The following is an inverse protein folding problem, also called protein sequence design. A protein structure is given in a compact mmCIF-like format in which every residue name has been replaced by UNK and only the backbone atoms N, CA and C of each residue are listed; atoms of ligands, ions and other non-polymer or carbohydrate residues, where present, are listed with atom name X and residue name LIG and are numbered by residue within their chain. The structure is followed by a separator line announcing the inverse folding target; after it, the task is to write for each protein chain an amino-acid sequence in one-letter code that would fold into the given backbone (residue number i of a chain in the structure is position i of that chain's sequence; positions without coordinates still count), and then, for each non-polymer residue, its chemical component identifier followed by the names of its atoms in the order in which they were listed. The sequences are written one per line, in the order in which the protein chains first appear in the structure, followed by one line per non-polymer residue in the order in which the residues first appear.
data_IF_463844450381
#
_entry.id   IF_463844450381
#
_cell.length_a   1.000
_cell.length_b   1.000
_cell.length_c   1.000
_cell.angle_alpha   90.00
_cell.angle_beta   90.00
_cell.angle_gamma   90.00
#
_symmetry.space_group_name_H-M   'P 1'
#
loop_
_entity.id
_entity.type
_entity.pdbx_description
1 polymer ?
#
# COMPACT_ATOMS: atom_id res chain seq x y z
N UNK A 1 -10.96 -2.76 -19.17
CA UNK A 1 -11.40 -1.55 -18.71
C UNK A 1 -10.17 -0.83 -18.55
N UNK A 2 -9.91 0.47 -19.60
CA UNK A 2 -9.29 1.59 -19.81
C UNK A 2 -10.07 2.23 -18.52
N UNK A 3 -9.00 2.52 -17.03
CA UNK A 3 -9.37 3.48 -16.13
C UNK A 3 -9.11 5.10 -16.65
N UNK A 4 -10.25 5.58 -17.65
CA UNK A 4 -10.04 6.49 -18.12
C UNK A 4 -10.49 7.85 -17.15
N UNK A 5 -10.07 7.69 -15.76
CA UNK A 5 -10.15 8.72 -14.84
C UNK A 5 -9.51 8.93 -14.31
N UNK A 6 -9.05 10.03 -13.91
CA UNK A 6 -7.90 10.41 -12.70
C UNK A 6 -7.84 9.33 -11.51
N UNK A 7 -6.58 8.87 -11.22
CA UNK A 7 -6.49 8.28 -9.96
C UNK A 7 -6.35 8.76 -8.60
N UNK A 8 -7.14 9.19 -7.78
CA UNK A 8 -6.68 10.07 -6.73
C UNK A 8 -5.42 9.63 -5.56
N UNK A 9 -4.64 10.46 -5.69
CA UNK A 9 -3.41 10.29 -5.06
C UNK A 9 -3.99 10.94 -3.18
N UNK A 10 -5.16 9.29 -2.68
CA UNK A 10 -5.07 9.65 -1.31
C UNK A 10 -4.62 8.38 -0.39
N UNK A 11 -4.54 8.24 0.37
CA UNK A 11 -4.03 6.57 1.09
C UNK A 11 -4.92 7.18 2.59
N UNK A 12 -5.66 6.15 2.55
CA UNK A 12 -6.05 5.71 3.90
C UNK A 12 -5.66 4.58 4.81
N UNK A 13 -5.67 4.52 6.27
CA UNK A 13 -5.50 3.37 7.11
C UNK A 13 -7.37 3.06 6.87
N UNK A 14 -7.34 1.87 6.29
CA UNK A 14 -8.77 0.88 7.38
C UNK A 14 -8.41 -0.16 8.01
N UNK A 15 -9.51 -0.57 9.06
CA UNK A 15 -10.11 -1.28 9.54
C UNK A 15 -10.37 -2.32 8.60
N UNK A 16 -9.92 -3.53 8.02
CA UNK A 16 -10.50 -4.22 7.70
C UNK A 16 -10.01 -5.84 7.65
N UNK A 17 -10.92 -6.78 8.01
CA UNK A 17 -10.50 -7.21 7.11
C UNK A 17 -9.95 -7.26 5.43
N UNK A 18 -8.93 -7.40 5.12
CA UNK A 18 -8.31 -7.62 3.68
C UNK A 18 -8.90 -8.71 2.81
N UNK A 19 -10.19 -8.72 3.10
CA UNK A 19 -10.84 -10.05 3.34
C UNK A 19 -11.05 -10.71 1.48
N UNK A 20 -11.15 -12.53 2.28
CA UNK A 20 -11.51 -13.10 1.12
C UNK A 20 -11.57 -12.19 -0.57
N UNK A 21 -10.51 -11.87 -1.19
CA UNK A 21 -10.25 -11.23 -2.29
C UNK A 21 -11.58 -11.45 -3.30
N UNK A 22 -12.57 -10.99 -4.08
CA UNK A 22 -13.47 -11.44 -4.91
C UNK A 22 -12.91 -12.35 -6.28
N UNK A 23 -11.38 -11.72 -6.45
CA UNK A 23 -10.74 -12.89 -7.14
C UNK A 23 -10.77 -14.12 -7.09
N UNK A 24 -10.27 -14.31 -5.62
CA UNK A 24 -9.62 -15.14 -5.04
C UNK A 24 -11.18 -16.50 -4.96
N UNK A 25 -12.43 -15.83 -4.32
CA UNK A 25 -13.10 -16.72 -4.49
C UNK A 25 -13.96 -17.37 -5.90
N UNK A 26 -14.10 -16.17 -6.90
CA UNK A 26 -13.70 -16.72 -8.57
C UNK A 26 -12.66 -17.82 -8.89
N UNK A 27 -11.52 -17.53 -8.85
CA UNK A 27 -10.86 -18.59 -9.16
C UNK A 27 -10.53 -19.81 -7.81
N UNK A 28 -11.33 -20.25 -7.24
CA UNK A 28 -11.72 -21.48 -6.65
C UNK A 28 -10.41 -21.38 -5.74
N UNK A 29 -9.38 -20.32 -5.82
CA UNK A 29 -7.74 -20.83 -5.13
C UNK A 29 -7.98 -20.03 -3.36
N UNK A 30 -8.36 -20.55 -2.22
CA UNK A 30 -7.87 -20.06 -1.53
C UNK A 30 -6.60 -19.38 -1.30
N UNK A 31 -6.84 -18.01 -0.77
CA UNK A 31 -5.68 -17.16 -0.19
C UNK A 31 -4.74 -16.38 -2.01
N UNK A 32 -5.30 -16.56 -3.23
CA UNK A 32 -4.28 -16.28 -4.20
C UNK A 32 -3.79 -15.06 -4.47
N UNK A 33 -4.58 -14.24 -3.35
CA UNK A 33 -3.94 -12.81 -3.33
C UNK A 33 -4.61 -11.89 -2.52
N UNK A 34 -3.63 -12.31 -1.17
CA UNK A 34 -3.73 -11.74 0.17
C UNK A 34 -2.62 -11.19 0.20
N UNK A 35 -1.97 -9.69 0.35
CA UNK A 35 -1.55 -9.32 1.42
C UNK A 35 -1.90 -8.14 2.30
N UNK A 36 -0.99 -8.07 3.18
CA UNK A 36 -1.03 -7.40 4.56
C UNK A 36 -0.90 -5.93 4.31
N UNK A 37 -1.94 -5.40 3.26
CA UNK A 37 -1.62 -3.92 3.22
C UNK A 37 -2.75 -3.25 4.10
N UNK A 38 -2.23 -2.57 5.28
CA UNK A 38 -2.81 -1.37 6.03
C UNK A 38 -3.82 -0.16 5.43
N UNK A 39 -3.36 -0.33 4.24
CA UNK A 39 -4.29 0.93 3.40
C UNK A 39 -4.80 0.57 2.13
N UNK A 40 -5.93 1.81 2.07
CA UNK A 40 -6.30 1.68 0.77
C UNK A 40 -6.02 3.24 -0.18
N UNK A 41 -6.30 2.83 -1.33
CA UNK A 41 -5.51 3.87 -2.27
C UNK A 41 -6.95 4.54 -3.20
N UNK A 42 -6.60 5.90 -3.90
CA UNK A 42 -7.76 6.40 -4.83
C UNK A 42 -9.67 6.32 -4.60
N UNK A 43 -10.21 5.58 -5.50
CA UNK A 43 -11.56 5.88 -5.34
C UNK A 43 -12.08 5.16 -3.38
N UNK A 44 -11.19 4.52 -3.28
CA UNK A 44 -11.42 3.50 -2.09
C UNK A 44 -11.38 4.31 -1.01
N UNK A 45 -10.35 5.24 -0.97
CA UNK A 45 -9.75 5.72 0.45
C UNK A 45 -10.77 7.14 0.23
N UNK A 46 -10.72 7.53 -0.74
CA UNK A 46 -11.86 8.78 -0.62
C UNK A 46 -12.68 8.58 0.08
N UNK A 47 -13.46 7.45 -0.75
CA UNK A 47 -14.89 6.87 0.35
C UNK A 47 -14.92 7.15 1.83
N UNK A 48 -13.47 6.70 2.33
CA UNK A 48 -13.14 5.89 3.43
C UNK A 48 -13.20 7.80 4.02
N UNK A 49 -12.52 8.27 3.59
CA UNK A 49 -12.66 9.75 4.03
C UNK A 49 -13.57 10.52 4.66
N UNK A 50 -14.43 10.41 3.19
CA UNK A 50 -15.69 11.03 3.30
C UNK A 50 -16.76 10.67 4.62
N UNK A 51 -16.25 9.48 4.67
CA UNK A 51 -17.55 8.76 5.86
C UNK A 51 -17.03 9.37 7.09
N UNK A 52 -15.86 9.62 7.24
CA UNK A 52 -14.83 9.93 8.31
C UNK A 52 -15.27 11.80 8.65
N UNK A 53 -16.39 11.62 10.21
CA UNK A 53 -16.96 12.97 10.41
C UNK A 53 -16.13 13.42 11.10
N UNK A 54 -14.75 14.21 11.14
CA UNK A 54 -14.16 14.93 11.69
C UNK A 54 -14.00 14.71 13.24
N UNK A 55 -13.18 13.27 12.92
CA UNK A 55 -12.79 12.72 13.90
C UNK A 55 -10.81 13.34 14.46
N UNK A 56 -10.39 13.18 15.54
CA UNK A 56 -9.25 14.07 15.62
C UNK A 56 -7.88 13.66 15.63
N UNK A 57 -8.38 11.98 15.11
CA UNK A 57 -6.86 10.99 14.55
C UNK A 57 -6.30 11.21 13.00
N UNK A 58 -5.19 11.06 12.74
CA UNK A 58 -4.85 11.14 11.66
C UNK A 58 -4.95 9.80 10.85
N UNK A 59 -6.24 9.27 10.04
CA UNK A 59 -6.46 7.75 9.43
C UNK A 59 -5.82 8.04 8.13
N UNK A 60 -5.10 8.88 7.55
CA UNK A 60 -4.64 9.04 5.68
C UNK A 60 -4.45 10.49 5.76
N UNK A 61 -3.77 10.26 4.60
CA UNK A 61 -3.35 11.38 3.92
C UNK A 61 -3.78 11.81 2.28
N UNK A 62 -3.75 12.42 1.63
CA UNK A 62 -3.68 13.30 0.30
C UNK A 62 -2.70 13.58 0.03
N UNK A 63 -2.84 13.19 -1.27
CA UNK A 63 -1.25 13.83 -2.12
C UNK A 63 0.08 13.87 -1.30
N UNK A 64 -0.23 12.51 -1.13
CA UNK A 64 1.49 11.67 -0.53
C UNK A 64 3.01 12.44 -1.04
N UNK A 65 2.71 12.86 -2.40
CA UNK A 65 3.62 12.79 -3.03
C UNK A 65 4.15 14.18 -2.50
N UNK A 66 3.28 14.89 -2.13
CA UNK A 66 3.54 16.36 -2.12
C UNK A 66 4.77 16.55 -0.19
N UNK A 67 4.61 15.14 0.05
CA UNK A 67 5.32 15.36 1.38
C UNK A 67 6.76 14.59 1.26
N UNK A 68 7.29 14.09 0.43
CA UNK A 68 8.27 13.49 0.20
C UNK A 68 9.61 13.76 0.64
N UNK A 69 9.81 15.24 1.28
CA UNK A 69 10.80 15.48 2.14
C UNK A 69 10.62 15.37 3.52
N UNK A 70 9.22 15.12 4.54
CA UNK A 70 8.69 14.62 5.52
C UNK A 70 9.02 13.57 6.17
N UNK A 71 10.09 12.98 6.48
CA UNK A 71 10.53 12.26 6.57
C UNK A 71 10.72 12.05 8.73
N UNK A 72 10.22 12.84 9.31
CA UNK A 72 9.99 12.94 10.64
C UNK A 72 8.68 12.01 10.81
N UNK A 73 8.87 11.21 11.87
CA UNK A 73 7.78 10.38 12.67
C UNK A 73 6.40 10.99 13.36
N UNK A 74 5.38 10.68 12.60
CA UNK A 74 4.53 11.30 13.33
C UNK A 74 4.52 10.75 14.28
N UNK A 75 4.78 11.75 15.39
CA UNK A 75 3.98 11.87 16.82
C UNK A 75 2.99 11.64 17.39
N UNK A 76 1.94 11.78 17.09
CA UNK A 76 0.82 11.25 17.34
C UNK A 76 0.36 9.80 16.87
N UNK A 77 1.01 9.45 15.95
CA UNK A 77 0.68 7.96 15.51
C UNK A 77 -0.35 8.22 14.17
N UNK A 78 -0.59 6.92 13.31
CA UNK A 78 -1.98 6.69 12.68
C UNK A 78 -2.99 5.76 12.72
N UNK A 79 -3.93 5.67 12.57
CA UNK A 79 -5.12 5.32 13.35
C UNK A 79 -5.79 4.74 11.91
N UNK A 80 -6.60 3.73 12.29
CA UNK A 80 -7.66 2.98 11.45
C UNK A 80 -8.81 4.09 10.85
N UNK A 81 -9.02 3.89 9.53
CA UNK A 81 -10.24 4.87 9.25
C UNK A 81 -11.45 3.60 10.52
N UNK A 82 -12.41 4.11 10.79
CA UNK A 82 -13.22 3.11 11.43
C UNK A 82 -14.40 3.51 11.24
N UNK A 83 -15.22 2.31 10.35
CA UNK A 83 -17.20 2.98 10.54
C UNK A 83 -16.99 2.84 12.37
N UNK A 84 -17.96 4.05 13.08
CA UNK A 84 -18.52 3.47 13.91
C UNK A 84 -20.09 2.24 14.00
N UNK A 85 -19.62 1.38 14.10
CA UNK A 85 -20.95 0.14 13.93
C UNK A 85 -21.72 0.79 15.17
N UNK A 86 -21.20 1.20 16.30
CA UNK A 86 -21.81 1.53 17.79
C UNK A 86 -21.89 2.97 17.90
N UNK A 87 -21.95 4.23 17.25
CA UNK A 87 -21.90 5.31 18.25
C UNK A 87 -20.70 5.73 18.70
N UNK A 88 -19.96 5.26 19.01
CA UNK A 88 -18.48 5.67 19.87
C UNK A 88 -17.21 4.90 18.48
N UNK A 89 -16.88 6.35 18.22
CA UNK A 89 -15.72 6.68 16.94
C UNK A 89 -14.45 6.54 17.75
N UNK A 90 -14.02 5.24 18.47
CA UNK A 90 -12.79 4.97 18.84
C UNK A 90 -12.04 4.18 17.25
N UNK A 91 -11.09 5.57 17.06
CA UNK A 91 -10.06 4.68 15.97
C UNK A 91 -9.21 4.10 16.21
N UNK A 92 -8.56 2.90 15.78
CA UNK A 92 -7.70 2.29 17.40
C UNK A 92 -6.59 2.95 16.04
N UNK A 93 -5.25 2.68 16.78
CA UNK A 93 -3.97 2.77 16.23
C UNK A 93 -3.50 1.77 15.04
N UNK A 94 -2.69 1.97 14.34
CA UNK A 94 -2.69 1.45 13.41
C UNK A 94 -1.74 0.17 13.27
N UNK A 95 -2.12 -0.70 13.20
CA UNK A 95 -1.39 -2.26 13.66
C UNK A 95 -1.27 -3.44 12.70
N UNK A 96 -0.75 -4.28 12.91
CA UNK A 96 -1.13 -5.47 12.00
C UNK A 96 0.10 -5.98 11.48
N UNK A 97 0.16 -7.28 10.78
CA UNK A 97 1.34 -7.97 10.26
C UNK A 97 2.37 -7.51 9.34
N UNK A 98 2.04 -6.15 8.56
CA UNK A 98 2.88 -5.32 7.44
C UNK A 98 3.71 -4.88 8.87
N UNK A 99 3.39 -4.30 9.74
CA UNK A 99 4.54 -3.56 10.92
C UNK A 99 5.50 -4.39 10.92
N UNK A 100 5.94 -5.68 10.84
CA UNK A 100 7.30 -6.40 10.86
C UNK A 100 8.00 -6.06 9.79
N UNK A 101 7.27 -5.50 8.41
CA UNK A 101 8.72 -5.57 7.37
C UNK A 101 9.03 -3.88 7.25
N UNK A 102 8.74 -3.09 8.20
CA UNK A 102 8.63 -1.72 8.06
C UNK A 102 9.40 -1.24 9.74
N UNK A 103 9.61 -0.03 9.93
CA UNK A 103 10.93 0.60 10.76
C UNK A 103 9.49 1.62 11.47
N UNK A 104 9.56 2.30 12.74
CA UNK A 104 8.49 2.60 13.42
C UNK A 104 8.23 4.32 12.11
N UNK A 105 9.50 5.25 11.27
CA UNK A 105 8.81 5.79 10.36
C UNK A 105 8.50 5.33 8.57
N UNK A 106 8.33 3.57 9.14
CA UNK A 106 7.98 3.35 7.42
C UNK A 106 8.54 3.30 6.53
N UNK A 107 9.67 2.69 6.87
CA UNK A 107 10.61 2.49 6.00
C UNK A 107 11.27 1.19 5.96
N UNK A 108 11.14 0.90 4.58
CA UNK A 108 10.83 -0.28 4.18
C UNK A 108 12.18 -1.82 5.01
N UNK A 109 12.57 -2.70 5.71
CA UNK A 109 13.56 -2.88 6.47
C UNK A 109 14.62 -3.56 5.64
N UNK A 110 14.07 -4.46 4.33
CA UNK A 110 15.07 -5.26 3.37
C UNK A 110 15.68 -3.62 2.92
N UNK A 111 15.62 -2.46 3.08
CA UNK A 111 16.64 -1.65 2.77
C UNK A 111 17.49 -1.18 3.53
N UNK A 112 17.04 -1.48 4.34
CA UNK A 112 18.22 -1.25 5.46
C UNK A 112 19.07 -2.14 6.31
N UNK A 113 19.41 -3.10 5.43
CA UNK A 113 20.59 -4.31 5.27
C UNK A 113 20.71 -4.80 7.03
N UNK A 114 19.70 -4.93 7.41
CA UNK A 114 19.51 -5.63 8.94
C UNK A 114 20.00 -3.99 10.16
N UNK A 115 19.73 -3.17 9.64
CA UNK A 115 19.96 -1.61 10.20
C UNK A 115 19.00 -1.60 11.05
N UNK A 116 17.74 -1.62 10.62
CA UNK A 116 16.18 -1.36 10.98
C UNK A 116 15.74 -2.37 12.07
N UNK A 117 14.94 -2.07 12.76
CA UNK A 117 13.72 -2.85 13.58
C UNK A 117 12.14 -2.65 13.21
N UNK A 118 11.86 -3.95 13.19
CA UNK A 118 10.24 -3.77 13.32
C UNK A 118 9.61 -2.91 13.81
N UNK A 119 8.53 -2.02 13.05
CA UNK A 119 7.61 -0.99 14.07
C UNK A 119 6.77 -1.66 15.18
N UNK A 120 7.17 -1.15 16.04
CA UNK A 120 6.38 -1.55 17.40
C UNK A 120 5.27 -0.54 17.25
N UNK A 121 4.94 1.23 17.04
CA UNK A 121 4.35 1.82 16.61
C UNK A 121 4.10 2.76 15.34
N UNK A 122 3.02 2.80 15.12
CA UNK A 122 2.53 3.31 13.89
C UNK A 122 2.97 4.76 13.61
N UNK A 123 4.27 5.11 13.88
CA UNK A 123 4.72 6.78 13.36
C UNK A 123 5.29 7.00 12.23
N UNK A 124 4.73 6.26 11.51
CA UNK A 124 4.71 6.46 10.00
C UNK A 124 5.11 8.03 9.58
N UNK A 125 6.20 8.14 8.84
CA UNK A 125 6.23 9.61 8.39
C UNK A 125 5.43 9.95 6.83
N UNK A 126 5.10 11.00 6.95
CA UNK A 126 4.72 11.46 5.53
C UNK A 126 4.95 10.89 4.28
N UNK A 127 6.25 11.15 4.46
CA UNK A 127 6.89 10.46 3.41
C UNK A 127 6.92 9.30 3.09
N UNK A 128 6.87 8.41 3.79
CA UNK A 128 6.48 6.98 3.78
C UNK A 128 5.10 6.39 3.28
N UNK A 129 3.96 7.11 3.50
CA UNK A 129 2.83 7.27 2.87
C UNK A 129 2.67 6.86 1.51
N UNK A 130 3.54 7.40 0.54
CA UNK A 130 3.91 7.39 -0.92
C UNK A 130 4.98 5.53 -1.29
N UNK A 131 5.50 5.34 -0.21
CA UNK A 131 5.51 3.89 0.22
C UNK A 131 4.51 3.16 -0.18
N UNK A 132 3.57 3.40 0.60
CA UNK A 132 2.54 2.44 0.92
C UNK A 132 1.39 3.01 -0.17
N UNK A 133 1.25 3.93 -0.62
CA UNK A 133 0.35 4.04 -2.18
C UNK A 133 1.33 3.46 -3.14
N UNK A 134 2.56 3.21 -3.15
CA UNK A 134 2.82 2.69 -3.94
C UNK A 134 2.96 0.79 -3.94
N UNK A 135 2.89 0.38 -3.00
CA UNK A 135 3.15 -0.93 -2.75
C UNK A 135 1.76 -1.77 -2.46
N UNK A 136 0.21 -0.62 -2.83
CA UNK A 136 -0.67 -1.08 -2.71
C UNK A 136 -0.69 -1.32 -4.43
N UNK A 137 -1.05 -0.08 -4.87
CA UNK A 137 -0.77 -0.03 -6.73
C UNK A 137 -0.03 -0.97 -7.06
N UNK A 138 0.85 -1.33 -6.85
CA UNK A 138 2.10 -2.80 -7.62
C UNK A 138 0.92 -4.10 -6.60
N UNK A 139 0.68 -4.44 -5.73
CA UNK A 139 0.22 -5.66 -5.00
C UNK A 139 -1.02 -5.17 -6.30
N UNK A 140 -2.32 -4.11 -5.96
CA UNK A 140 -2.98 -4.24 -7.07
C UNK A 140 -3.01 -4.86 -9.08
N UNK A 141 -1.96 -3.95 -9.31
CA UNK A 141 -0.84 -4.33 -10.12
C UNK A 141 -0.75 -5.67 -10.56
N UNK A 142 -0.24 -6.91 -9.77
CA UNK A 142 -0.08 -8.21 -9.60
C UNK A 142 -1.23 -8.94 -9.76
N UNK A 143 -2.45 -8.43 -9.12
CA UNK A 143 -3.62 -9.18 -8.55
C UNK A 143 -4.18 -9.07 -10.03
N UNK A 144 -4.45 -7.70 -10.82
CA UNK A 144 -5.43 -7.47 -11.91
C UNK A 144 -4.48 -8.45 -12.92
N UNK A 145 -2.98 -8.11 -13.39
CA UNK A 145 -2.35 -9.43 -14.11
C UNK A 145 -3.00 -10.44 -14.04
N UNK A 146 -2.67 -11.00 -12.73
CA UNK A 146 -3.13 -12.36 -12.84
C UNK A 146 -4.63 -12.92 -12.49
N UNK A 147 -5.56 -11.95 -12.78
CA UNK A 147 -7.12 -12.15 -12.92
C UNK A 147 -6.96 -13.39 -13.89
N UNK A 148 -8.08 -14.37 -13.47
CA UNK A 148 -8.30 -15.26 -14.43
C UNK A 148 -9.31 -14.74 -16.02
N UNK A 149 -9.76 -13.75 -16.05
CA UNK A 149 -10.03 -13.49 -17.26
C UNK A 149 -8.72 -12.84 -18.16
N UNK A 150 -7.67 -11.94 -17.40
CA UNK A 150 -6.77 -11.38 -18.14
C UNK A 150 -5.91 -12.77 -18.62
N UNK A 151 -5.74 -13.87 -17.67
CA UNK A 151 -4.43 -14.72 -18.49
C UNK A 151 -5.19 -15.19 -19.38
N UNK A 152 -6.71 -15.81 -19.22
CA UNK A 152 -7.47 -16.45 -20.09
C UNK A 152 -7.22 -15.78 -21.53
N UNK A 153 -7.41 -14.71 -21.67
CA UNK A 153 -7.17 -13.82 -22.76
C UNK A 153 -5.78 -14.11 -23.65
N UNK A 154 -4.90 -14.56 -23.15
CA UNK A 154 -3.61 -14.50 -23.17
C UNK A 154 -2.71 -16.13 -23.40
N UNK A 155 -1.52 -16.45 -24.34
CA UNK A 155 -0.74 -17.28 -23.68
C UNK A 155 -0.62 -17.56 -22.75
N UNK A 156 -0.23 -18.65 -22.56
CA UNK A 156 0.28 -19.54 -20.85
C UNK A 156 -0.81 -18.95 -20.36
N UNK A 157 -2.40 -19.52 -20.34
CA UNK A 157 -3.33 -18.85 -18.86
C UNK A 157 -2.64 -19.66 -17.70
N UNK A 158 -2.21 -20.43 -17.48
CA UNK A 158 -1.57 -21.28 -16.25
C UNK A 158 -0.43 -20.76 -15.73
N UNK A 159 0.40 -20.12 -16.42
CA UNK A 159 1.66 -19.28 -15.38
C UNK A 159 1.05 -18.26 -15.13
N UNK A 160 1.59 -18.09 -13.57
CA UNK A 160 1.38 -17.17 -12.99
C UNK A 160 2.43 -15.61 -13.93
N UNK A 161 2.15 -14.57 -13.65
CA UNK A 161 2.19 -13.36 -14.29
C UNK A 161 3.10 -12.52 -13.39
N UNK A 162 4.76 -12.37 -13.65
CA UNK A 162 5.43 -11.64 -12.70
C UNK A 162 5.64 -10.21 -13.20
N UNK A 163 5.09 -9.45 -12.12
CA UNK A 163 5.67 -7.22 -12.75
C UNK A 163 7.18 -7.92 -12.49
N UNK A 164 7.65 -7.42 -13.79
CA UNK A 164 9.64 -7.23 -14.12
C UNK A 164 9.72 -5.69 -14.48
N UNK A 165 8.52 -4.44 -14.46
CA UNK A 165 9.48 -3.45 -14.94
C UNK A 165 8.16 -2.40 -14.14
N UNK A 166 8.67 -1.59 -13.29
CA UNK A 166 8.22 -0.40 -12.82
C UNK A 166 8.92 0.82 -13.54
N UNK A 167 8.06 1.35 -14.29
CA UNK A 167 8.53 3.07 -14.97
C UNK A 167 7.59 3.58 -13.71
N UNK A 168 8.21 4.68 -13.03
CA UNK A 168 8.15 5.98 -12.81
C UNK A 168 8.57 7.34 -13.56
N UNK A 169 7.42 8.18 -13.87
CA UNK A 169 7.79 9.64 -14.61
C UNK A 169 7.89 10.39 -13.27
N UNK A 170 8.94 11.51 -13.75
CA UNK A 170 8.55 12.14 -12.83
C UNK A 170 8.69 13.86 -13.49
N UNK A 171 8.15 14.90 -12.81
CA UNK A 171 8.27 16.22 -13.73
C UNK A 171 9.31 16.75 -13.97
N UNK A 172 9.87 17.27 -15.03
CA UNK A 172 10.89 17.99 -15.58
C UNK A 172 11.75 18.87 -14.75
N UNK A 173 10.95 19.84 -14.26
CA UNK A 173 11.29 20.33 -13.42
C UNK A 173 11.71 20.33 -11.33
N UNK A 174 11.33 18.80 -11.49
CA UNK A 174 11.33 17.85 -9.80
C UNK A 174 12.91 18.07 -9.58
N UNK A 175 13.21 18.79 -8.41
CA UNK A 175 14.45 18.86 -8.13
C UNK A 175 15.12 17.72 -7.36
N UNK A 176 16.27 17.59 -7.83
CA UNK A 176 17.50 16.67 -8.09
C UNK A 176 17.19 15.39 -6.65
N UNK A 177 17.20 16.61 -5.61
CA UNK A 177 16.81 15.92 -4.14
C UNK A 177 15.73 15.08 -3.74
N UNK A 178 14.57 15.78 -4.26
CA UNK A 178 13.11 15.31 -4.15
C UNK A 178 13.20 13.94 -5.11
N UNK A 179 14.02 13.78 -6.64
CA UNK A 179 14.32 12.80 -6.93
C UNK A 179 14.87 11.37 -6.84
N UNK A 180 15.50 11.72 -5.63
CA UNK A 180 16.14 10.63 -4.91
C UNK A 180 15.29 10.29 -3.94
N UNK A 181 14.41 10.94 -3.49
CA UNK A 181 13.97 10.69 -2.26
C UNK A 181 12.59 9.84 -3.14
N UNK A 182 12.13 10.09 -3.72
CA UNK A 182 11.06 9.53 -4.88
C UNK A 182 11.55 8.03 -5.04
N UNK A 183 12.73 7.82 -5.51
CA UNK A 183 12.93 6.84 -5.93
C UNK A 183 13.69 6.04 -5.08
N UNK A 184 13.99 6.24 -4.19
CA UNK A 184 13.73 5.50 -2.38
C UNK A 184 12.61 5.03 -2.14
N UNK A 185 11.54 5.90 -2.20
CA UNK A 185 10.41 5.19 -1.81
C UNK A 185 9.87 4.74 -2.67
N UNK A 186 9.96 4.72 -4.12
CA UNK A 186 9.68 3.43 -5.09
C UNK A 186 10.57 2.10 -4.80
N UNK A 187 11.62 2.26 -4.77
CA UNK A 187 12.37 1.25 -4.33
C UNK A 187 12.30 0.13 -3.17
N UNK A 188 11.75 1.43 -1.68
CA UNK A 188 11.29 0.31 -0.98
C UNK A 188 9.59 -0.61 -0.96
N UNK A 189 8.70 0.63 -2.01
CA UNK A 189 7.47 -0.39 -2.45
C UNK A 189 8.08 -1.63 -3.32
N UNK A 190 8.66 -1.71 -3.78
CA UNK A 190 8.81 -2.45 -4.59
C UNK A 190 9.65 -3.40 -3.73
N UNK A 191 10.15 -3.69 -2.75
CA UNK A 191 10.95 -4.66 -1.86
C UNK A 191 9.65 -5.21 -0.96
N UNK A 192 8.50 -4.35 -0.75
CA UNK A 192 7.51 -4.70 0.27
C UNK A 192 6.84 -5.60 -0.50
N UNK A 193 6.17 -5.13 -1.80
CA UNK A 193 5.78 -5.80 -2.92
C UNK A 193 5.91 -7.45 -3.02
N UNK A 194 7.55 -7.43 -3.30
CA UNK A 194 8.30 -8.49 -3.62
C UNK A 194 8.13 -9.66 -2.25
N UNK A 195 8.44 -8.86 -0.88
CA UNK A 195 8.14 -9.43 0.00
C UNK A 195 6.41 -10.88 -0.18
N UNK A 196 5.35 -9.64 -0.15
CA UNK A 196 4.28 -9.85 -0.33
C UNK A 196 4.32 -11.25 -1.43
N UNK A 197 4.43 -10.71 -2.47
CA UNK A 197 4.71 -11.62 -3.60
C UNK A 197 4.98 -12.95 -3.53
N UNK A 198 6.42 -13.29 -3.17
CA UNK A 198 7.22 -14.09 -3.27
C UNK A 198 7.05 -15.56 -2.17
N UNK A 199 6.76 -14.70 -1.30
CA UNK A 199 6.40 -15.61 0.37
C UNK A 199 5.09 -16.58 -0.23
N UNK A 200 4.38 -16.38 -1.48
CA UNK A 200 3.39 -16.92 -1.74
C UNK A 200 3.61 -17.63 -2.59
N UNK A 201 4.51 -17.61 -4.26
CA UNK A 201 4.55 -18.05 -5.18
C UNK A 201 6.47 -17.81 -5.16
N UNK A 202 6.92 -18.02 -4.18
CA UNK A 202 8.32 -18.74 -4.31
C UNK A 202 8.41 -19.72 -5.23
N UNK A 203 9.81 -19.99 -5.86
CA UNK A 203 10.45 -21.08 -6.51
C UNK A 203 10.22 -22.35 -5.55
N UNK A 204 9.30 -23.38 -6.13
CA UNK A 204 9.33 -24.75 -5.44
C UNK A 204 10.91 -25.22 -6.16
#
# INVERSE_FOLDING_TARGET
HIYARPFESRVEFAVGSFGRDAISRRSGRANAFRWPSPVRVGPEAMRLAAATQGNEGATGISSPKRYLWDRRPNVQGWRFNGRASDGVTTEPPVSGPFMAHVTETGEALRMLRGRGQPAVRARFSRSSMFTFLLTELLMQAVSQINAPATRSARRFADVPRRLRRVILTLPPAMPLAEQKILRERAEGAIKLARKYSFDKYGPG
#
